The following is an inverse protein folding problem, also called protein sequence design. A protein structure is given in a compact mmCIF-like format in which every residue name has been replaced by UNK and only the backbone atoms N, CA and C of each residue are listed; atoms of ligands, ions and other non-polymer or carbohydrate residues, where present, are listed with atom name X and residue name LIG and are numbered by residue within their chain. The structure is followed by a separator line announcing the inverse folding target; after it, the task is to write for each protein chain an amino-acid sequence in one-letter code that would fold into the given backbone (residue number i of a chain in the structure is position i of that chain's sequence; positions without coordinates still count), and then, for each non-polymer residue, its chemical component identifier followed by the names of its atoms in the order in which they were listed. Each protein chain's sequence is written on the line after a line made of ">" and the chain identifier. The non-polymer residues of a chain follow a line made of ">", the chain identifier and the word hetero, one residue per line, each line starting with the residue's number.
data_IF_105086782433
#
_entry.id   IF_105086782433
#
_cell.length_a   1.000
_cell.length_b   1.000
_cell.length_c   1.000
_cell.angle_alpha   90.00
_cell.angle_beta   90.00
_cell.angle_gamma   90.00
#
_symmetry.space_group_name_H-M   'P 1'
#
loop_
_entity.id
_entity.type
_entity.pdbx_description
1 polymer ?
#
# COMPACT_ATOMS: atom_id res chain seq x y z
N UNK A 1 -36.81 -22.42 102.54
CA UNK A 1 -37.65 -21.47 102.15
C UNK A 1 -36.64 -20.76 101.36
N UNK A 2 -35.85 -21.26 99.96
CA UNK A 2 -34.85 -20.17 99.38
C UNK A 2 -34.84 -21.03 98.20
N UNK A 3 -35.33 -19.43 97.21
CA UNK A 3 -35.55 -19.46 95.68
C UNK A 3 -34.26 -19.86 95.31
N UNK A 4 -34.02 -21.27 94.41
CA UNK A 4 -32.95 -21.09 93.51
C UNK A 4 -32.98 -20.67 92.07
N UNK A 5 -32.24 -19.49 91.87
CA UNK A 5 -32.63 -18.47 90.64
C UNK A 5 -31.62 -19.14 89.25
N UNK A 6 -32.08 -19.62 88.92
CA UNK A 6 -31.12 -20.27 87.81
C UNK A 6 -30.95 -19.09 86.39
N UNK A 7 -29.65 -18.65 86.79
CA UNK A 7 -28.74 -17.62 85.71
C UNK A 7 -28.82 -18.56 84.28
N UNK A 8 -29.53 -17.92 83.03
CA UNK A 8 -29.15 -18.48 81.92
C UNK A 8 -28.23 -17.81 81.11
N UNK A 9 -27.09 -18.95 80.53
CA UNK A 9 -25.94 -18.32 80.15
C UNK A 9 -25.99 -17.80 78.75
N UNK A 10 -25.75 -16.08 78.20
CA UNK A 10 -25.91 -15.61 77.06
C UNK A 10 -25.24 -15.88 76.30
N UNK A 11 -25.55 -16.92 75.49
CA UNK A 11 -25.18 -17.27 74.43
C UNK A 11 -23.91 -16.01 73.29
N UNK A 12 -22.75 -16.43 73.30
CA UNK A 12 -22.00 -15.60 72.31
C UNK A 12 -22.26 -16.14 70.57
N UNK A 13 -23.24 -15.02 70.05
CA UNK A 13 -23.00 -14.77 68.51
C UNK A 13 -21.42 -14.52 68.28
N UNK A 14 -20.85 -15.31 67.87
CA UNK A 14 -19.90 -15.10 66.85
C UNK A 14 -19.88 -14.98 65.37
N UNK A 15 -19.66 -13.91 64.60
CA UNK A 15 -20.18 -13.43 63.32
C UNK A 15 -18.69 -13.29 62.78
N UNK A 16 -18.84 -15.03 61.83
CA UNK A 16 -18.26 -15.34 61.01
C UNK A 16 -18.06 -14.49 59.83
N UNK A 17 -17.56 -13.09 59.51
CA UNK A 17 -17.04 -12.97 58.43
C UNK A 17 -16.52 -13.43 57.30
N UNK A 18 -17.30 -14.03 56.65
CA UNK A 18 -16.44 -14.99 55.41
C UNK A 18 -16.13 -14.00 54.47
N UNK A 19 -14.56 -13.76 54.44
CA UNK A 19 -13.96 -13.27 53.29
C UNK A 19 -14.37 -14.21 51.72
N UNK A 20 -15.03 -13.89 51.19
CA UNK A 20 -15.20 -14.24 49.58
C UNK A 20 -14.41 -13.87 48.65
N UNK A 21 -13.05 -14.65 48.76
CA UNK A 21 -11.81 -14.91 47.87
C UNK A 21 -12.73 -14.69 46.67
N UNK A 22 -12.94 -13.44 45.76
CA UNK A 22 -13.25 -13.37 44.24
C UNK A 22 -12.19 -13.90 43.52
N UNK A 23 -12.19 -15.17 43.20
CA UNK A 23 -10.87 -15.57 41.89
C UNK A 23 -11.21 -14.84 40.39
N UNK A 24 -10.57 -13.70 40.26
CA UNK A 24 -10.45 -13.54 38.94
C UNK A 24 -9.88 -14.02 38.08
N UNK A 25 -10.43 -14.46 37.33
CA UNK A 25 -9.68 -15.64 36.24
C UNK A 25 -8.60 -14.21 35.18
N UNK A 26 -7.38 -14.48 35.44
CA UNK A 26 -6.45 -14.05 34.68
C UNK A 26 -6.62 -14.67 33.17
N UNK A 27 -7.51 -13.54 32.56
CA UNK A 27 -7.10 -14.37 30.90
C UNK A 27 -5.84 -13.78 30.55
N UNK A 28 -5.18 -14.67 30.60
CA UNK A 28 -3.65 -15.02 29.62
C UNK A 28 -3.55 -14.13 28.27
N UNK A 29 -3.73 -12.92 28.09
CA UNK A 29 -3.08 -13.02 26.51
C UNK A 29 -2.25 -13.99 26.21
N UNK A 30 -2.31 -14.73 25.31
CA UNK A 30 -1.77 -15.78 23.94
C UNK A 30 -0.57 -14.61 23.76
N UNK A 31 0.49 -14.80 23.83
CA UNK A 31 1.67 -13.98 23.20
C UNK A 31 1.42 -14.50 21.70
N UNK A 32 1.28 -13.06 20.86
CA UNK A 32 1.87 -13.06 19.08
C UNK A 32 2.98 -14.09 19.25
N UNK A 33 2.80 -14.82 17.89
CA UNK A 33 3.90 -15.39 17.73
C UNK A 33 5.18 -14.51 16.84
N UNK A 34 6.08 -15.32 17.15
CA UNK A 34 7.55 -14.70 16.63
C UNK A 34 7.61 -14.13 15.88
N UNK A 35 7.89 -13.43 14.76
CA UNK A 35 7.87 -12.90 13.57
C UNK A 35 8.63 -13.90 12.88
N UNK A 36 8.75 -14.17 11.45
CA UNK A 36 9.85 -14.92 10.87
C UNK A 36 10.85 -14.27 10.23
N UNK A 37 11.82 -15.17 10.31
CA UNK A 37 12.65 -14.42 9.78
C UNK A 37 12.85 -14.43 8.14
N UNK A 38 12.46 -12.99 7.81
CA UNK A 38 12.78 -12.58 6.42
C UNK A 38 13.86 -11.92 5.79
N UNK A 39 14.29 -13.09 4.61
CA UNK A 39 15.59 -12.42 3.78
C UNK A 39 14.96 -11.34 2.80
N UNK A 40 15.27 -10.45 3.40
CA UNK A 40 14.97 -8.69 2.64
C UNK A 40 15.70 -7.80 3.36
N UNK A 41 15.60 -6.71 2.75
CA UNK A 41 16.58 -5.51 3.43
C UNK A 41 15.40 -4.78 4.53
N UNK A 42 14.33 -5.04 4.09
CA UNK A 42 13.56 -4.04 4.76
C UNK A 42 11.72 -4.58 4.71
N UNK A 43 11.33 -4.82 5.60
CA UNK A 43 9.78 -5.76 5.22
C UNK A 43 8.91 -4.85 6.43
N UNK A 44 7.78 -4.77 6.26
CA UNK A 44 6.39 -4.84 7.07
C UNK A 44 5.13 -5.24 6.64
N UNK A 45 4.61 -6.06 8.05
CA UNK A 45 3.46 -6.49 7.67
C UNK A 45 2.48 -5.89 8.29
N UNK A 46 1.40 -5.32 8.01
CA UNK A 46 0.26 -4.68 8.41
C UNK A 46 -0.69 -4.63 8.34
N UNK A 47 -1.89 -5.02 9.10
CA UNK A 47 -3.28 -5.52 9.32
C UNK A 47 -4.08 -4.29 8.54
N UNK A 48 -4.87 -4.56 7.53
CA UNK A 48 -5.27 -3.37 6.97
C UNK A 48 -6.60 -2.62 7.72
N UNK A 49 -7.18 -3.28 8.34
CA UNK A 49 -8.48 -2.37 8.87
C UNK A 49 -8.04 -2.15 10.58
N UNK A 50 -7.13 -1.99 10.71
CA UNK A 50 -6.64 -1.43 12.39
C UNK A 50 -5.44 -0.90 11.93
N UNK A 51 -4.60 -0.86 10.87
CA UNK A 51 -3.44 -0.42 11.02
C UNK A 51 -2.21 -0.94 11.67
N UNK A 52 -2.51 -1.85 11.85
CA UNK A 52 -1.69 -2.44 13.41
C UNK A 52 -0.27 -3.32 12.68
N UNK A 53 0.47 -2.98 12.90
CA UNK A 53 1.88 -3.70 12.25
C UNK A 53 1.95 -4.82 13.00
N UNK A 54 1.80 -6.10 11.90
CA UNK A 54 2.23 -7.28 12.89
C UNK A 54 3.28 -8.19 13.14
N UNK A 55 4.26 -7.74 12.16
CA UNK A 55 6.03 -7.62 11.78
C UNK A 55 6.68 -6.79 10.95
N UNK A 56 7.60 -6.18 11.68
CA UNK A 56 8.49 -5.58 10.93
C UNK A 56 10.02 -5.88 10.86
N UNK A 57 10.48 -5.51 9.86
CA UNK A 57 12.36 -5.35 10.01
C UNK A 57 13.12 -3.98 9.18
N UNK A 58 13.68 -3.28 9.71
CA UNK A 58 14.61 -1.75 9.20
C UNK A 58 12.99 -1.64 8.06
N UNK A 59 11.97 -1.10 8.65
CA UNK A 59 10.62 -0.54 7.82
C UNK A 59 10.97 0.64 7.85
N UNK A 60 11.88 1.41 8.65
CA UNK A 60 11.89 3.27 8.47
C UNK A 60 12.91 3.26 8.01
N UNK A 61 13.62 2.10 6.98
CA UNK A 61 15.14 2.66 6.38
C UNK A 61 14.69 2.71 4.91
N UNK A 62 15.31 4.09 4.56
CA UNK A 62 15.17 4.43 3.49
C UNK A 62 15.57 4.25 2.29
N UNK A 63 15.06 3.27 1.67
CA UNK A 63 15.34 2.52 0.64
C UNK A 63 14.48 3.67 -1.24
N UNK A 64 15.56 3.05 -2.12
CA UNK A 64 14.90 3.27 -3.39
C UNK A 64 13.66 2.47 -3.71
N UNK A 65 12.54 3.18 -3.74
CA UNK A 65 11.10 2.44 -4.00
C UNK A 65 11.06 2.07 -5.77
N UNK A 66 11.82 2.44 -6.39
CA UNK A 66 11.87 2.27 -7.68
C UNK A 66 10.21 1.76 -8.48
N UNK A 67 10.06 1.17 -9.60
CA UNK A 67 8.34 1.03 -9.53
C UNK A 67 7.48 0.84 -8.46
N UNK A 68 8.03 0.71 -7.17
CA UNK A 68 6.86 0.64 -6.30
C UNK A 68 6.10 2.31 -6.33
N UNK A 69 6.81 3.17 -6.62
CA UNK A 69 6.76 4.76 -7.19
C UNK A 69 5.45 4.93 -7.84
N UNK A 70 4.99 3.81 -8.82
CA UNK A 70 3.81 3.45 -9.67
C UNK A 70 2.42 3.63 -8.46
N UNK A 71 2.70 2.93 -7.44
CA UNK A 71 1.61 2.88 -6.60
C UNK A 71 0.95 4.46 -5.58
N UNK A 72 2.28 5.65 -5.90
CA UNK A 72 1.60 6.80 -5.85
C UNK A 72 1.30 7.51 -6.94
N UNK A 73 1.93 7.02 -8.05
CA UNK A 73 1.02 8.16 -9.17
C UNK A 73 -0.11 7.61 -9.60
N UNK A 74 -0.54 5.95 -9.24
CA UNK A 74 -1.99 5.16 -9.46
C UNK A 74 -3.02 6.00 -8.66
N UNK A 75 -2.64 6.12 -7.48
CA UNK A 75 -3.16 7.20 -6.18
C UNK A 75 -3.62 8.36 -7.26
N UNK A 76 -2.94 9.17 -7.11
CA UNK A 76 -2.92 10.63 -8.16
C UNK A 76 -3.74 10.12 -8.66
N UNK A 77 -3.65 9.23 -9.79
CA UNK A 77 -4.58 9.04 -11.45
C UNK A 77 -5.78 8.88 -10.19
N UNK A 78 -6.35 7.85 -9.26
CA UNK A 78 -7.46 7.46 -9.37
C UNK A 78 -8.39 8.31 -8.12
N UNK A 79 -7.39 9.78 -7.64
CA UNK A 79 -8.16 10.60 -7.03
C UNK A 79 -8.90 11.59 -8.20
N UNK A 80 -7.92 11.77 -9.04
CA UNK A 80 -8.77 12.49 -10.38
C UNK A 80 -9.66 12.13 -10.91
N UNK A 81 -9.78 10.81 -11.11
CA UNK A 81 -10.67 9.93 -12.11
C UNK A 81 -11.97 10.24 -10.37
N UNK A 82 -11.19 10.20 -9.63
CA UNK A 82 -12.51 9.96 -8.41
C UNK A 82 -12.92 11.69 -8.09
N UNK A 83 -12.47 12.67 -8.47
CA UNK A 83 -12.96 13.76 -8.18
C UNK A 83 -13.51 14.33 -9.60
N UNK A 84 -13.29 13.52 -10.69
CA UNK A 84 -14.48 14.02 -11.98
C UNK A 84 -13.75 14.67 -12.78
N UNK A 85 -12.08 15.19 -12.63
CA UNK A 85 -11.27 15.63 -13.15
C UNK A 85 -10.84 15.38 -14.59
N UNK A 86 -10.60 14.10 -14.84
CA UNK A 86 -10.74 12.94 -15.91
C UNK A 86 -11.24 12.06 -15.96
N UNK A 87 -11.69 11.37 -16.76
CA UNK A 87 -12.51 10.22 -16.92
C UNK A 87 -12.03 8.88 -17.99
N UNK A 88 -12.30 7.79 -17.78
CA UNK A 88 -11.49 6.66 -18.18
C UNK A 88 -11.53 6.56 -20.14
N UNK A 89 -12.64 7.63 -20.63
CA UNK A 89 -12.98 7.54 -21.93
C UNK A 89 -12.33 8.71 -22.85
N UNK A 90 -11.70 9.43 -21.42
CA UNK A 90 -10.71 10.84 -22.08
C UNK A 90 -9.63 10.34 -22.84
N UNK A 91 -9.20 10.97 -24.24
CA UNK A 91 -8.28 10.72 -24.85
C UNK A 91 -7.02 11.18 -24.59
N UNK A 92 -5.77 10.87 -24.43
CA UNK A 92 -4.82 11.68 -23.75
C UNK A 92 -3.51 11.11 -25.36
N UNK A 93 -3.59 12.72 -25.59
CA UNK A 93 -2.32 12.62 -27.16
C UNK A 93 -1.05 12.71 -26.52
N UNK A 94 -0.56 11.31 -26.91
CA UNK A 94 0.95 10.84 -25.82
C UNK A 94 1.84 11.72 -26.94
N UNK A 95 2.81 12.26 -25.46
CA UNK A 95 3.75 13.40 -26.46
C UNK A 95 5.06 13.00 -26.90
N UNK A 96 6.35 13.26 -26.81
CA UNK A 96 7.71 13.07 -27.04
C UNK A 96 8.29 12.37 -25.94
N UNK A 97 7.91 13.00 -24.91
CA UNK A 97 8.91 12.70 -24.15
C UNK A 97 8.33 10.94 -23.74
N UNK A 98 6.90 10.81 -23.52
CA UNK A 98 6.45 9.30 -23.35
C UNK A 98 6.81 8.35 -24.24
N UNK A 99 7.73 8.50 -25.48
CA UNK A 99 7.53 7.73 -26.32
C UNK A 99 9.43 7.13 -25.87
N UNK A 100 9.65 6.16 -25.77
CA UNK A 100 10.64 4.89 -25.50
C UNK A 100 11.72 5.15 -26.52
N UNK A 101 11.49 5.15 -28.02
CA UNK A 101 12.89 5.30 -28.63
C UNK A 101 13.46 6.73 -28.65
N UNK A 102 12.63 7.71 -28.45
CA UNK A 102 12.80 9.39 -28.35
C UNK A 102 13.37 9.40 -27.16
N UNK A 103 13.40 8.95 -25.66
CA UNK A 103 13.61 9.12 -24.62
C UNK A 103 14.44 8.11 -24.08
N UNK A 104 15.36 8.32 -24.15
CA UNK A 104 16.59 7.16 -23.44
C UNK A 104 16.31 7.19 -22.24
N UNK A 105 15.81 7.33 -21.16
CA UNK A 105 16.11 7.48 -19.94
C UNK A 105 14.91 6.04 -19.92
N UNK A 106 14.06 6.14 -20.88
CA UNK A 106 12.95 4.54 -21.04
C UNK A 106 13.41 3.41 -21.36
N UNK A 107 14.73 3.39 -22.13
CA UNK A 107 15.35 2.27 -22.73
C UNK A 107 15.74 1.35 -21.62
N UNK A 108 15.48 0.21 -21.75
CA UNK A 108 15.40 -1.27 -21.50
C UNK A 108 14.41 -1.86 -20.07
N UNK A 109 13.49 -0.32 -20.07
CA UNK A 109 12.61 -0.32 -18.81
C UNK A 109 11.09 -1.11 -19.13
N UNK A 110 10.04 -1.29 -18.34
CA UNK A 110 9.04 -1.43 -18.90
C UNK A 110 8.37 -0.18 -19.54
N UNK A 111 7.55 -0.83 -20.79
CA UNK A 111 6.74 0.12 -21.35
C UNK A 111 5.47 -0.21 -22.08
N UNK A 112 4.41 0.08 -22.49
CA UNK A 112 3.27 -0.19 -22.88
C UNK A 112 3.54 0.50 -24.64
N UNK A 113 5.01 0.87 -25.14
CA UNK A 113 4.90 0.93 -26.81
C UNK A 113 4.18 1.65 -27.04
N UNK A 114 3.57 2.68 -26.86
CA UNK A 114 3.18 3.91 -27.34
C UNK A 114 4.36 5.09 -28.13
N UNK A 115 3.15 5.86 -29.07
CA UNK A 115 3.94 6.87 -29.52
C UNK A 115 3.30 7.74 -29.98
N UNK A 116 4.24 8.96 -29.97
CA UNK A 116 3.54 10.54 -30.34
C UNK A 116 2.54 10.72 -31.27
N UNK A 117 1.51 11.12 -30.77
CA UNK A 117 0.51 11.60 -31.51
C UNK A 117 -0.97 10.31 -31.12
N UNK A 118 0.07 9.42 -30.62
CA UNK A 118 -1.59 8.41 -30.59
C UNK A 118 -2.34 9.07 -29.53
N UNK A 119 -3.69 8.57 -29.43
CA UNK A 119 -4.41 9.00 -28.97
C UNK A 119 -4.60 7.51 -28.10
N UNK A 120 -4.24 7.71 -26.81
CA UNK A 120 -5.14 6.65 -25.90
C UNK A 120 -5.91 7.13 -24.67
N UNK A 121 -7.31 6.04 -24.87
CA UNK A 121 -7.90 6.16 -23.76
C UNK A 121 -7.32 6.46 -22.01
N UNK A 122 -7.41 7.34 -21.36
CA UNK A 122 -6.87 7.09 -20.05
C UNK A 122 -7.25 5.92 -19.08
N UNK A 123 -8.26 4.89 -19.17
CA UNK A 123 -8.44 3.46 -18.84
C UNK A 123 -7.08 2.81 -19.42
N UNK A 124 -7.07 2.50 -20.72
CA UNK A 124 -5.88 1.64 -20.90
C UNK A 124 -4.47 2.12 -20.73
N UNK A 125 -3.95 3.62 -20.67
CA UNK A 125 -2.88 3.89 -20.36
C UNK A 125 -2.38 3.29 -18.81
N UNK A 126 -3.58 3.48 -18.02
CA UNK A 126 -3.60 3.52 -16.37
C UNK A 126 -3.38 2.09 -16.43
N UNK A 127 -4.44 1.02 -17.17
CA UNK A 127 -3.57 -0.42 -17.19
C UNK A 127 -2.43 -0.78 -17.36
N UNK A 128 -1.80 -0.39 -18.62
CA UNK A 128 -0.37 -0.11 -18.50
C UNK A 128 0.97 0.26 -17.19
N UNK A 129 0.22 1.52 -16.75
CA UNK A 129 0.88 1.56 -15.68
C UNK A 129 0.58 0.46 -14.55
N UNK A 130 -1.14 0.01 -14.38
CA UNK A 130 -0.65 -1.40 -13.11
C UNK A 130 -0.39 -2.56 -13.32
N UNK A 131 -0.78 -3.01 -14.76
CA UNK A 131 -0.67 -4.34 -15.10
C UNK A 131 0.65 -4.37 -15.70
N UNK A 132 1.13 -3.58 -16.49
CA UNK A 132 2.49 -3.96 -16.88
C UNK A 132 3.85 -2.79 -16.71
N UNK A 133 3.26 -2.36 -15.55
CA UNK A 133 4.48 -0.73 -15.15
C UNK A 133 4.92 -0.23 -16.12
N UNK A 134 4.40 0.14 -17.07
CA UNK A 134 4.70 0.66 -18.03
C UNK A 134 5.06 2.02 -17.52
N UNK A 135 6.07 2.70 -18.04
CA UNK A 135 6.91 3.95 -17.71
C UNK A 135 6.56 4.97 -18.97
N UNK A 136 6.25 4.90 -20.51
CA UNK A 136 5.73 5.49 -20.78
C UNK A 136 4.14 6.02 -20.78
N UNK A 137 3.51 4.92 -20.41
CA UNK A 137 2.11 5.35 -20.08
C UNK A 137 2.34 6.08 -18.30
N UNK A 138 2.89 6.11 -17.51
CA UNK A 138 3.32 7.09 -16.11
C UNK A 138 3.60 8.16 -16.83
N UNK A 139 4.53 8.88 -17.90
CA UNK A 139 4.71 9.80 -18.15
C UNK A 139 3.68 10.20 -18.85
N UNK A 140 2.73 9.48 -20.00
CA UNK A 140 1.74 10.32 -20.80
C UNK A 140 0.52 10.67 -20.00
N UNK A 141 0.12 9.81 -18.83
CA UNK A 141 -0.82 10.27 -18.12
C UNK A 141 -0.49 11.53 -16.79
N UNK A 142 0.68 11.85 -16.65
CA UNK A 142 1.28 12.47 -15.95
C UNK A 142 1.22 13.81 -16.37
N UNK A 143 1.32 14.10 -17.89
CA UNK A 143 1.44 14.92 -18.28
C UNK A 143 -0.11 15.73 -18.71
N UNK A 144 -1.00 14.46 -18.87
CA UNK A 144 -2.25 14.87 -19.27
C UNK A 144 -2.86 14.97 -17.44
N UNK A 145 -2.80 14.48 -16.83
CA UNK A 145 -3.51 14.96 -14.99
C UNK A 145 -3.22 16.52 -14.88
N UNK A 146 -1.62 16.87 -14.70
CA UNK A 146 -1.15 17.98 -14.44
C UNK A 146 -0.62 18.76 -15.24
N UNK A 147 -0.35 18.56 -16.77
CA UNK A 147 0.25 19.50 -17.52
C UNK A 147 1.91 18.99 -17.72
N UNK A 148 2.46 18.36 -16.55
CA UNK A 148 3.92 17.82 -16.38
C UNK A 148 4.28 17.13 -15.49
N UNK A 149 5.36 16.51 -16.06
CA UNK A 149 5.51 15.39 -14.54
C UNK A 149 6.25 16.02 -13.72
N UNK A 150 6.91 17.22 -13.28
CA UNK A 150 7.01 18.24 -11.97
C UNK A 150 5.94 18.71 -11.28
N UNK A 151 5.09 19.27 -12.07
CA UNK A 151 3.65 19.43 -11.29
C UNK A 151 2.93 18.04 -10.85
N UNK A 152 3.25 16.82 -11.05
CA UNK A 152 2.61 15.65 -11.44
C UNK A 152 3.14 15.09 -9.83
N UNK A 153 4.52 15.26 -9.90
CA UNK A 153 5.25 15.07 -9.05
C UNK A 153 5.31 15.41 -7.58
N UNK A 154 5.01 17.03 -7.65
CA UNK A 154 4.35 18.09 -6.81
C UNK A 154 3.08 17.21 -6.23
N UNK A 155 2.04 16.92 -6.87
CA UNK A 155 0.70 16.26 -6.04
C UNK A 155 1.03 14.88 -5.41
N UNK A 156 2.27 14.09 -5.86
CA UNK A 156 2.64 12.96 -5.42
C UNK A 156 3.45 13.15 -4.14
N UNK A 157 4.14 14.07 -4.24
CA UNK A 157 4.41 14.61 -2.84
C UNK A 157 3.64 15.31 -1.82
N UNK A 158 2.79 15.80 -2.24
CA UNK A 158 1.50 16.66 -1.70
C UNK A 158 0.46 15.65 -0.82
N UNK A 159 0.62 14.70 -1.31
CA UNK A 159 -0.34 12.99 -0.95
C UNK A 159 0.21 12.72 -0.10
N UNK A 160 1.67 12.61 -0.22
CA UNK A 160 2.70 11.51 0.78
C UNK A 160 2.54 12.61 1.92
N UNK A 161 2.35 13.78 2.08
CA UNK A 161 2.43 14.64 3.10
C UNK A 161 0.81 14.33 3.62
N UNK A 162 -0.17 14.37 3.05
CA UNK A 162 -1.23 14.12 3.67
C UNK A 162 -1.54 13.14 4.34
N UNK A 163 -1.00 12.06 3.70
CA UNK A 163 -0.99 10.67 3.76
C UNK A 163 -0.04 10.26 5.38
N UNK A 164 0.50 11.43 5.83
CA UNK A 164 1.51 10.85 6.70
C UNK A 164 2.86 9.86 6.62
N UNK A 165 3.32 9.97 4.94
CA UNK A 165 4.53 9.48 4.55
C UNK A 165 5.71 10.13 5.06
N UNK A 166 5.78 9.87 6.16
CA UNK A 166 7.34 10.73 7.18
C UNK A 166 8.73 10.31 6.41
N UNK A 167 8.71 9.64 5.81
CA UNK A 167 10.27 9.04 5.28
C UNK A 167 10.18 8.23 3.92
N UNK A 168 8.89 9.52 2.67
CA UNK A 168 8.75 8.93 1.58
C UNK A 168 9.15 10.55 0.31
N UNK A 169 9.73 10.48 -0.49
CA UNK A 169 10.39 11.49 -1.77
C UNK A 169 10.09 11.42 -2.64
N UNK A 170 9.14 11.10 -3.93
CA UNK A 170 9.39 11.13 -5.18
C UNK A 170 9.76 12.47 -6.30
N UNK A 171 11.11 11.73 -7.05
CA UNK A 171 11.65 12.59 -7.87
C UNK A 171 10.88 12.40 -9.61
N UNK A 172 10.05 11.14 -9.52
CA UNK A 172 9.95 10.57 -10.84
C UNK A 172 8.51 9.96 -10.98
N UNK A 173 7.85 10.09 -11.69
CA UNK A 173 6.12 9.57 -11.77
C UNK A 173 6.37 8.13 -11.99
N UNK A 174 7.47 7.28 -12.66
CA UNK A 174 7.68 5.92 -12.97
C UNK A 174 8.43 5.25 -11.74
N UNK A 175 9.34 6.12 -10.61
CA UNK A 175 10.55 4.86 -10.36
C UNK A 175 11.56 4.96 -11.11
N UNK A 176 12.06 5.47 -11.72
CA UNK A 176 13.28 5.10 -12.58
C UNK A 176 14.47 5.89 -11.81
N UNK A 177 15.52 5.38 -11.66
CA UNK A 177 16.65 6.40 -10.51
C UNK A 177 16.72 7.78 -10.82
N UNK A 178 16.48 8.20 -9.37
CA UNK A 178 17.09 9.47 -9.47
C UNK A 178 17.11 9.82 -8.22
N UNK A 179 18.22 10.96 -8.26
CA UNK A 179 18.98 11.05 -6.80
C UNK A 179 17.94 11.73 -5.82
N UNK A 180 18.00 11.14 -4.52
CA UNK A 180 17.34 12.04 -3.99
C UNK A 180 15.48 11.26 -4.02
N UNK A 181 15.48 10.42 -4.38
CA UNK A 181 14.20 9.87 -4.38
C UNK A 181 14.35 8.42 -3.81
N UNK A 182 13.13 8.29 -2.53
CA UNK A 182 13.26 7.56 -1.60
C UNK A 182 11.72 7.07 -1.37
N UNK A 183 11.64 5.99 -0.18
CA UNK A 183 10.52 5.37 0.77
C UNK A 183 10.97 4.57 1.53
N UNK A 184 10.50 3.96 2.19
CA UNK A 184 10.23 2.85 3.38
C UNK A 184 9.29 1.84 3.37
N UNK A 185 9.53 0.64 3.58
CA UNK A 185 8.44 -0.53 3.89
C UNK A 185 7.50 0.30 4.24
N UNK A 186 7.06 0.83 5.27
CA UNK A 186 5.90 1.18 6.21
C UNK A 186 5.39 2.25 5.49
N UNK A 187 6.00 3.20 4.51
CA UNK A 187 5.46 4.03 3.76
C UNK A 187 5.16 3.35 2.66
N UNK A 188 5.65 2.53 2.06
CA UNK A 188 4.74 1.65 1.16
C UNK A 188 3.32 1.16 1.65
N UNK A 189 3.34 0.42 2.59
CA UNK A 189 2.46 -0.30 3.60
C UNK A 189 1.54 0.78 3.45
N UNK A 190 1.85 2.37 4.06
CA UNK A 190 0.65 3.13 4.23
C UNK A 190 -0.12 3.50 3.03
N UNK A 191 0.54 3.60 2.01
CA UNK A 191 0.25 4.16 0.27
C UNK A 191 -0.48 3.23 0.13
N UNK A 192 0.15 2.16 0.14
CA UNK A 192 -0.84 0.51 0.12
C UNK A 192 -2.66 0.51 0.30
N UNK A 193 -2.53 0.90 1.59
CA UNK A 193 -3.63 0.86 2.52
C UNK A 193 -4.53 2.31 2.17
N UNK A 194 -4.00 3.15 1.89
CA UNK A 194 -4.70 4.71 1.59
C UNK A 194 -5.12 4.43 -0.54
N UNK A 195 -4.30 3.67 -0.80
CA UNK A 195 -4.71 3.69 -2.33
C UNK A 195 -6.40 2.04 -2.24
N UNK A 196 -5.83 1.66 -1.69
CA UNK A 196 -7.01 0.25 -1.07
C UNK A 196 -8.54 1.00 -0.80
N UNK A 197 -8.44 2.02 0.47
CA UNK A 197 -9.13 2.60 1.39
C UNK A 197 -10.15 3.65 0.22
N UNK A 198 -8.84 4.68 -0.46
CA UNK A 198 -9.64 5.92 -0.54
C UNK A 198 -10.06 5.99 -2.50
N UNK A 199 -9.17 4.92 -3.37
CA UNK A 199 -9.94 4.74 -4.55
C UNK A 199 -9.79 3.44 -5.25
N UNK A 200 -11.03 2.54 -4.21
CA UNK A 200 -11.50 1.28 -4.63
C UNK A 200 -11.63 0.85 -5.84
N UNK A 201 -11.67 1.40 -6.82
CA UNK A 201 -11.90 1.30 -8.30
C UNK A 201 -10.70 1.27 -8.86
N UNK A 202 -9.94 2.31 -8.22
CA UNK A 202 -8.58 1.86 -8.95
C UNK A 202 -7.25 1.11 -8.76
N UNK A 203 -7.64 0.18 -7.24
CA UNK A 203 -7.34 -0.75 -6.73
C UNK A 203 -7.76 -2.07 -6.93
N UNK A 204 -8.91 -1.75 -7.85
CA UNK A 204 -9.27 -3.12 -8.30
C UNK A 204 -8.94 -3.73 -9.78
N UNK A 205 -7.86 -2.78 -10.92
CA UNK A 205 -7.05 -2.66 -11.85
C UNK A 205 -6.08 -3.57 -11.35
N UNK A 206 -5.94 -3.63 -9.95
CA UNK A 206 -4.84 -4.80 -9.40
C UNK A 206 -5.23 -6.11 -9.94
N UNK A 207 -5.97 -6.47 -9.88
CA UNK A 207 -6.84 -8.04 -9.52
C UNK A 207 -7.05 -8.95 -11.09
N UNK A 208 -6.73 -7.58 -12.23
CA UNK A 208 -6.43 -8.63 -13.74
C UNK A 208 -5.29 -8.81 -14.11
N UNK A 209 -5.35 -9.77 -14.58
CA UNK A 209 -4.31 -11.03 -14.93
C UNK A 209 -3.89 -10.56 -15.99
N UNK A 210 -4.37 -10.25 -17.08
CA UNK A 210 -4.09 -10.04 -18.37
C UNK A 210 -4.71 -8.44 -19.16
N UNK A 211 -3.99 -7.56 -19.77
CA UNK A 211 -4.53 -6.75 -20.47
C UNK A 211 -4.30 -6.96 -22.33
N UNK A 212 -4.52 -6.39 -23.38
CA UNK A 212 -4.33 -6.40 -24.57
C UNK A 212 -4.21 -5.25 -25.19
N UNK A 213 -3.08 -4.19 -25.45
CA UNK A 213 -2.98 -3.30 -26.23
C UNK A 213 -2.29 -3.36 -27.49
N UNK A 214 -2.87 -2.37 -28.39
CA UNK A 214 -2.26 -2.74 -29.90
C UNK A 214 -2.16 -3.81 -30.30
N UNK A 215 -3.00 -5.27 -29.95
CA UNK A 215 -3.25 -6.18 -30.32
C UNK A 215 -1.78 -7.42 -29.68
N UNK A 216 -1.42 -6.75 -28.91
CA UNK A 216 -0.11 -7.36 -28.15
C UNK A 216 -0.61 -7.68 -26.42
N UNK A 217 -1.13 -9.10 -26.22
CA UNK A 217 -1.46 -9.91 -24.84
C UNK A 217 -0.22 -9.12 -23.98
N UNK A 218 -0.51 -8.85 -22.69
CA UNK A 218 0.38 -8.00 -21.84
C UNK A 218 0.04 -8.88 -20.52
N UNK A 219 0.73 -9.58 -20.04
CA UNK A 219 0.46 -10.57 -18.37
C UNK A 219 0.48 -9.53 -17.55
N UNK A 220 -0.14 -9.75 -16.23
CA UNK A 220 0.25 -9.28 -15.19
C UNK A 220 1.44 -9.65 -14.50
N UNK A 221 2.23 -8.92 -14.39
CA UNK A 221 3.26 -9.12 -13.64
C UNK A 221 3.72 -9.91 -12.19
N UNK A 222 2.40 -9.87 -11.52
CA UNK A 222 2.35 -11.03 -10.38
C UNK A 222 2.77 -11.93 -10.83
N UNK A 223 3.39 -13.00 -9.48
CA UNK A 223 3.31 -14.55 -9.86
C UNK A 223 1.86 -14.99 -9.41
N UNK A 224 1.45 -15.98 -10.16
CA UNK A 224 0.18 -16.90 -9.85
C UNK A 224 0.34 -16.97 -8.53
N UNK A 225 -1.41 -16.39 -7.80
CA UNK A 225 -1.15 -16.93 -6.81
C UNK A 225 -0.79 -18.08 -5.99
N UNK A 226 -0.07 -18.29 -4.91
CA UNK A 226 -0.59 -19.87 -4.67
C UNK A 226 -1.86 -20.55 -4.54
N UNK A 227 -1.67 -21.44 -5.39
CA UNK A 227 -3.13 -22.36 -4.94
C UNK A 227 -3.84 -22.18 -3.60
N UNK A 228 -4.95 -21.66 -3.61
CA UNK A 228 -5.77 -21.82 -2.41
C UNK A 228 -5.96 -20.52 -1.43
N UNK A 229 -4.55 -19.66 -1.77
CA UNK A 229 -5.02 -18.03 -1.26
C UNK A 229 -5.59 -16.73 -2.04
N UNK A 230 -7.48 -16.40 -1.79
CA UNK A 230 -7.79 -15.26 -2.66
C UNK A 230 -6.37 -14.44 -2.27
N UNK A 231 -5.84 -13.77 -2.70
CA UNK A 231 -5.23 -12.22 -2.57
C UNK A 231 -4.96 -11.51 -3.88
N UNK A 232 -5.68 -10.32 -3.50
CA UNK A 232 -5.85 -8.95 -3.83
C UNK A 232 -4.45 -8.22 -3.91
N UNK A 233 -3.71 -7.75 -4.70
CA UNK A 233 -2.76 -7.10 -4.53
C UNK A 233 -1.75 -7.51 -4.32
N UNK A 234 -0.42 -7.57 -5.11
CA UNK A 234 0.88 -6.37 -5.09
C UNK A 234 1.44 -6.28 -6.42
N UNK A 235 2.11 -4.84 -6.54
CA UNK A 235 2.94 -3.91 -7.38
C UNK A 235 4.68 -5.44 -6.86
N UNK A 236 5.14 -5.77 -8.22
CA UNK A 236 6.39 -6.85 -8.12
C UNK A 236 7.42 -5.47 -8.83
N UNK A 237 8.20 -5.45 -8.18
CA UNK A 237 9.61 -5.06 -8.25
C UNK A 237 11.17 -5.30 -8.45
N UNK A 238 11.89 -5.35 -9.81
CA UNK A 238 13.46 -5.64 -9.32
C UNK A 238 14.44 -4.05 -9.52
N UNK A 239 14.85 -3.80 -8.48
CA UNK A 239 16.13 -2.62 -8.38
C UNK A 239 17.06 -3.03 -9.23
N UNK A 240 17.57 -2.24 -10.58
CA UNK A 240 18.60 -2.67 -11.73
C UNK A 240 20.08 -3.24 -10.91
N UNK A 241 19.99 -2.98 -9.39
CA UNK A 241 21.80 -3.49 -8.54
C UNK A 241 21.28 -3.43 -7.23
N UNK A 242 20.18 -3.49 -6.93
CA UNK A 242 19.80 -3.60 -5.36
C UNK A 242 18.95 -4.57 -4.39
N UNK A 243 18.47 -5.59 -5.81
CA UNK A 243 17.75 -6.82 -4.90
C UNK A 243 16.21 -6.53 -5.55
N UNK A 244 14.92 -7.48 -4.69
CA UNK A 244 13.87 -6.79 -5.27
C UNK A 244 13.42 -6.39 -3.97
N UNK A 245 12.24 -5.98 -4.50
CA UNK A 245 11.68 -4.68 -3.78
C UNK A 245 10.14 -5.35 -3.66
#
# INVERSE_FOLDING_TARGET
>A
MMKNNRSTPLGKLALSVGVMLLVVPTVQAAEAPAAPQVDAKAYVLMDYDSGKILAEGNADTRLDPASLTKIMSSYVIGQAMKAGKIKPDDLVTVGKDAWATGNPVLRGSSLMFIKPGDQVPVSELNKGIVIQSGNDASIALADFVAGSQDSFVGLMNNYGKSLGLQNTHFLTVHGLDAEGQYSTARDMALLSQALIRDVPDEYALHKEKEFTFNKIRQINRKPPAVEHQPECGWYQNRLHRRGWA
#
